data_IF_344909024113
#
_entry.id   IF_344909024113
#
_cell.length_a   1.000
_cell.length_b   1.000
_cell.length_c   1.000
_cell.angle_alpha   90.00
_cell.angle_beta   90.00
_cell.angle_gamma   90.00
#
_symmetry.space_group_name_H-M   'P 1'
#
loop_
_entity.id
_entity.type
_entity.pdbx_description
1 polymer ?
#
# COMPACT_ATOMS: atom_id res chain seq x y z
N UNK A 1 -14.20 -3.38 9.86
CA UNK A 1 -12.98 -4.26 9.61
C UNK A 1 -12.05 -3.21 8.96
N UNK A 2 -11.01 -4.08 8.31
CA UNK A 2 -10.10 -3.75 7.90
C UNK A 2 -9.78 -4.79 6.84
N UNK A 3 -9.88 -4.62 5.23
CA UNK A 3 -8.84 -4.73 4.10
C UNK A 3 -7.64 -4.83 3.74
N UNK A 4 -6.94 -5.46 3.86
CA UNK A 4 -5.57 -5.35 3.53
C UNK A 4 -5.11 -5.80 2.38
N UNK A 5 -4.61 -5.37 1.15
CA UNK A 5 -4.54 -5.82 0.35
C UNK A 5 -3.17 -6.25 -0.06
N UNK A 6 -2.36 -7.28 -0.51
CA UNK A 6 -1.29 -7.71 -0.42
C UNK A 6 -0.85 -8.14 -1.97
N UNK A 7 0.39 -7.58 -2.11
CA UNK A 7 1.23 -7.39 -3.59
C UNK A 7 1.62 -8.64 -4.00
N UNK A 8 0.86 -9.27 -5.33
CA UNK A 8 1.01 -10.55 -5.83
C UNK A 8 1.42 -10.26 -7.01
N UNK A 9 2.02 -8.91 -7.85
CA UNK A 9 1.96 -8.93 -9.20
C UNK A 9 3.82 -8.72 -9.54
N UNK A 10 4.79 -9.49 -8.66
CA UNK A 10 6.10 -9.29 -8.51
C UNK A 10 6.40 -10.71 -9.26
N UNK A 11 7.76 -10.46 -10.32
CA UNK A 11 7.68 -11.43 -11.12
C UNK A 11 8.95 -12.70 -10.29
N UNK A 12 9.56 -12.00 -9.46
CA UNK A 12 10.46 -13.35 -9.09
C UNK A 12 10.54 -12.82 -7.11
N UNK A 13 9.90 -12.47 -6.45
CA UNK A 13 9.91 -12.10 -5.34
C UNK A 13 8.55 -11.47 -4.69
N UNK A 14 7.91 -12.29 -4.10
CA UNK A 14 6.15 -12.67 -3.94
C UNK A 14 6.24 -12.45 -2.16
N UNK A 15 4.44 -12.30 -1.93
CA UNK A 15 3.94 -12.05 -0.83
C UNK A 15 3.97 -13.55 -0.05
N UNK A 16 4.18 -13.69 0.76
CA UNK A 16 3.73 -15.12 2.10
C UNK A 16 2.94 -14.66 2.75
N UNK A 17 1.85 -15.44 2.77
CA UNK A 17 1.31 -15.45 4.03
C UNK A 17 0.85 -16.86 4.68
N UNK A 18 1.49 -17.09 5.93
CA UNK A 18 2.21 -18.92 6.24
C UNK A 18 3.03 -19.28 5.77
N UNK A 19 3.85 -18.95 5.13
CA UNK A 19 4.60 -19.31 4.22
C UNK A 19 3.79 -19.85 2.51
N UNK A 20 2.98 -19.64 1.98
CA UNK A 20 2.18 -19.92 1.12
C UNK A 20 2.29 -18.52 0.11
N UNK A 21 3.03 -18.56 -0.53
CA UNK A 21 2.74 -17.74 -1.89
C UNK A 21 1.27 -16.88 -1.81
N UNK A 22 0.72 -15.57 -1.79
CA UNK A 22 -0.10 -15.04 -1.37
C UNK A 22 -0.93 -14.86 -2.72
N UNK A 23 -0.38 -14.89 -4.39
CA UNK A 23 -1.15 -15.63 -5.31
C UNK A 23 -1.86 -16.45 -5.24
N UNK A 24 -1.46 -17.90 -4.41
CA UNK A 24 -2.41 -19.14 -4.81
C UNK A 24 -3.45 -18.89 -3.28
N UNK A 25 -3.47 -17.88 -2.81
CA UNK A 25 -4.89 -18.11 -1.80
C UNK A 25 -5.90 -17.44 -2.50
N UNK A 26 -7.03 -17.35 -1.54
CA UNK A 26 -8.08 -16.70 -1.53
C UNK A 26 -7.83 -15.49 -0.78
N UNK A 27 -9.32 -14.51 -0.91
CA UNK A 27 -9.33 -13.39 0.05
C UNK A 27 -9.61 -14.35 1.23
N UNK A 28 -9.03 -14.01 2.47
CA UNK A 28 -9.09 -14.52 3.84
C UNK A 28 -9.24 -14.00 5.05
N UNK A 29 -9.89 -13.97 6.09
CA UNK A 29 -10.23 -13.50 7.09
C UNK A 29 -8.72 -14.36 8.04
N UNK A 30 -7.95 -13.03 8.77
CA UNK A 30 -6.98 -12.98 9.98
C UNK A 30 -7.40 -12.48 11.05
N UNK A 31 -6.88 -12.87 11.84
CA UNK A 31 -6.96 -12.08 13.12
C UNK A 31 -5.81 -10.79 12.96
N UNK A 32 -6.26 -9.83 13.87
CA UNK A 32 -4.65 -8.86 13.24
C UNK A 32 -3.45 -8.84 14.04
N UNK A 33 -3.37 -9.91 15.48
CA UNK A 33 -2.52 -10.10 15.76
C UNK A 33 -1.44 -11.71 15.09
N UNK A 34 -2.00 -12.14 14.25
CA UNK A 34 -1.63 -13.32 13.19
C UNK A 34 -0.28 -11.99 12.34
N UNK A 35 -0.86 -10.97 12.00
CA UNK A 35 0.03 -10.11 10.97
C UNK A 35 0.97 -9.75 12.09
N UNK A 36 0.85 -9.33 13.13
CA UNK A 36 1.79 -8.99 14.00
C UNK A 36 2.70 -9.81 14.85
N UNK A 37 2.55 -11.22 14.55
CA UNK A 37 3.32 -12.65 14.46
C UNK A 37 4.06 -12.47 13.32
N UNK A 38 4.15 -12.01 12.03
CA UNK A 38 4.81 -12.69 10.89
C UNK A 38 3.85 -13.49 10.47
N UNK A 39 2.57 -13.71 10.13
CA UNK A 39 2.00 -14.41 9.45
C UNK A 39 2.39 -13.60 8.02
N UNK A 40 2.60 -12.57 7.80
CA UNK A 40 2.57 -11.99 5.98
C UNK A 40 4.27 -11.74 6.23
N UNK A 41 4.90 -12.19 5.35
CA UNK A 41 6.21 -12.01 4.95
C UNK A 41 6.57 -11.13 3.59
N UNK A 42 6.92 -9.99 3.22
CA UNK A 42 6.84 -9.41 2.00
C UNK A 42 8.79 -9.57 1.57
N UNK A 43 8.23 -10.19 0.43
CA UNK A 43 9.41 -10.64 -0.47
C UNK A 43 9.44 -9.75 -1.77
N UNK A 44 8.32 -8.88 -1.99
CA UNK A 44 7.44 -8.28 -3.01
C UNK A 44 8.79 -7.80 -3.65
N UNK A 45 9.10 -7.10 -5.06
CA UNK A 45 9.57 -6.50 -5.25
C UNK A 45 8.85 -5.04 -6.22
N UNK A 46 8.56 -3.54 -5.35
CA UNK A 46 7.68 -2.96 -5.95
C UNK A 46 8.45 -1.89 -5.79
N UNK A 47 7.71 -0.32 -6.46
CA UNK A 47 8.46 0.47 -6.38
C UNK A 47 9.18 0.99 -4.85
N UNK A 48 10.36 1.65 -4.36
CA UNK A 48 10.86 1.31 -2.77
C UNK A 48 9.58 2.49 -2.01
N UNK A 49 9.11 3.10 -2.29
CA UNK A 49 8.42 3.89 -1.46
C UNK A 49 6.72 3.59 -0.91
N UNK A 50 6.03 2.74 -1.92
CA UNK A 50 4.75 2.10 -1.57
C UNK A 50 5.13 0.76 -1.16
N UNK A 51 6.36 0.23 -1.14
CA UNK A 51 6.95 -1.28 -0.03
C UNK A 51 6.07 -1.42 1.16
N UNK A 52 5.30 -2.36 1.13
CA UNK A 52 5.27 -3.19 2.85
C UNK A 52 6.30 -4.09 3.09
N UNK A 53 7.56 -3.84 3.59
CA UNK A 53 8.26 -4.95 4.14
C UNK A 53 7.51 -5.77 5.22
N UNK A 54 7.89 -6.70 5.38
CA UNK A 54 7.94 -7.24 6.62
C UNK A 54 7.93 -6.84 8.09
N UNK A 55 8.55 -5.80 8.20
CA UNK A 55 8.75 -5.11 9.40
C UNK A 55 7.50 -4.09 9.18
N UNK A 56 7.40 -3.49 8.36
CA UNK A 56 5.67 -2.84 8.14
C UNK A 56 4.47 -3.75 8.42
N UNK A 57 4.47 -4.27 7.85
CA UNK A 57 3.43 -5.51 8.20
C UNK A 57 3.23 -6.00 9.66
N UNK A 58 4.21 -6.40 10.54
CA UNK A 58 4.56 -6.54 11.74
C UNK A 58 3.91 -5.54 12.74
N UNK A 59 4.24 -4.56 12.06
CA UNK A 59 3.85 -3.02 12.87
C UNK A 59 2.72 -1.94 12.21
N UNK A 60 2.18 -2.51 11.75
CA UNK A 60 1.08 -1.85 10.85
C UNK A 60 0.09 -1.00 11.41
N UNK A 61 0.33 0.07 11.23
CA UNK A 61 -0.27 0.98 12.00
C UNK A 61 -1.84 1.35 11.99
N UNK A 62 -2.37 1.14 10.96
CA UNK A 62 -3.97 0.70 10.80
C UNK A 62 -4.54 -0.75 11.82
N UNK A 63 -3.42 -1.55 11.77
CA UNK A 63 -3.94 -2.47 12.92
C UNK A 63 -4.05 -1.81 14.42
N UNK A 64 -2.84 -1.04 14.19
CA UNK A 64 -2.15 -1.04 16.17
C UNK A 64 -3.78 0.05 16.71
N UNK A 65 -4.04 1.42 15.60
CA UNK A 65 -4.93 2.10 15.96
C UNK A 65 -6.46 1.48 16.16
N UNK A 66 -6.56 0.67 15.44
CA UNK A 66 -8.32 -0.44 14.74
C UNK A 66 -8.10 -1.13 16.51
N UNK A 67 -6.95 -1.21 16.85
CA UNK A 67 -6.93 -2.20 18.22
C UNK A 67 -6.57 -1.43 19.70
N UNK A 68 -6.36 -0.52 19.47
CA UNK A 68 -6.45 1.20 20.64
C UNK A 68 -7.94 1.85 20.96
N UNK A 69 -8.47 1.45 19.53
CA UNK A 69 -10.33 2.09 19.65
C UNK A 69 -11.11 0.62 19.44
N UNK A 70 -10.86 -0.36 19.91
CA UNK A 70 -11.35 -1.98 19.65
C UNK A 70 -12.54 -1.42 21.38
N UNK A 71 -13.35 -2.10 21.03
CA UNK A 71 -14.47 -1.95 22.20
C UNK A 71 -14.79 -0.86 22.67
N UNK A 72 -14.14 0.58 22.26
CA UNK A 72 -14.42 1.65 23.01
C UNK A 72 -14.85 2.17 22.10
N UNK A 73 -15.04 2.46 20.64
CA UNK A 73 -15.44 4.11 19.95
C UNK A 73 -15.84 3.02 18.40
N UNK A 74 -15.27 2.08 18.52
CA UNK A 74 -15.28 0.78 17.39
C UNK A 74 -15.26 -0.47 17.45
N UNK A 75 -16.12 -1.77 17.43
CA UNK A 75 -15.83 -3.16 17.16
C UNK A 75 -14.40 -3.71 16.04
N UNK A 76 -13.85 -3.14 16.15
CA UNK A 76 -12.23 -4.05 15.08
C UNK A 76 -12.69 -5.51 14.98
N UNK A 77 -13.72 -5.62 14.25
CA UNK A 77 -13.74 -7.77 13.90
C UNK A 77 -12.59 -8.36 13.26
N UNK A 78 -11.66 -7.85 12.71
CA UNK A 78 -10.77 -8.16 11.82
C UNK A 78 -10.34 -7.67 10.67
N UNK A 79 -9.35 -8.52 10.15
CA UNK A 79 -8.48 -8.16 8.83
C UNK A 79 -8.86 -9.61 7.98
N UNK A 80 -9.10 -8.78 6.02
CA UNK A 80 -9.57 -9.61 5.18
C UNK A 80 -7.86 -9.47 4.71
N UNK A 81 -7.57 -10.52 4.15
CA UNK A 81 -6.34 -10.26 3.19
C UNK A 81 -7.54 -10.25 2.00
N UNK A 82 -6.53 -9.72 1.18
CA UNK A 82 -6.70 -9.96 -0.45
C UNK A 82 -5.75 -9.77 -1.31
N UNK A 83 -5.74 -10.39 -2.78
CA UNK A 83 -4.52 -10.34 -3.71
C UNK A 83 -4.87 -9.00 -4.43
N UNK A 84 -3.84 -8.65 -4.85
CA UNK A 84 -3.55 -7.55 -5.91
C UNK A 84 -3.01 -8.23 -7.08
N UNK A 85 -4.01 -8.70 -7.88
CA UNK A 85 -3.73 -9.61 -9.43
C UNK A 85 -3.47 -8.70 -10.27
N UNK A 86 -2.17 -9.62 -11.42
CA UNK A 86 -2.51 -8.71 -12.77
C UNK A 86 -3.38 -8.98 -13.78
N UNK A 87 -4.22 -10.26 -13.75
CA UNK A 87 -5.05 -10.27 -14.74
C UNK A 87 -6.54 -9.81 -14.14
N UNK A 88 -7.43 -8.64 -14.86
CA UNK A 88 -8.55 -7.97 -14.49
C UNK A 88 -9.54 -9.19 -14.30
N UNK A 89 -9.95 -10.33 -14.65
CA UNK A 89 -10.35 -11.90 -14.27
C UNK A 89 -10.49 -12.06 -12.74
N UNK A 90 -8.66 -12.65 -12.15
CA UNK A 90 -8.47 -12.35 -11.28
C UNK A 90 -8.97 -10.95 -10.04
N UNK A 91 -8.66 -10.06 -10.29
CA UNK A 91 -9.19 -8.45 -9.61
C UNK A 91 -10.31 -9.27 -9.57
N UNK A 92 -11.29 -9.59 -10.38
CA UNK A 92 -12.64 -9.30 -10.11
C UNK A 92 -13.46 -10.65 -9.41
N UNK A 93 -12.48 -11.64 -9.54
CA UNK A 93 -12.75 -13.07 -8.72
C UNK A 93 -12.30 -12.45 -6.87
N UNK A 94 -11.16 -11.82 -6.78
CA UNK A 94 -10.71 -11.68 -5.25
C UNK A 94 -11.49 -10.66 -4.81
N UNK A 95 -11.85 -9.25 -5.73
CA UNK A 95 -12.99 -8.29 -5.15
C UNK A 95 -14.45 -9.00 -4.67
N UNK A 96 -14.58 -9.83 -5.55
CA UNK A 96 -16.24 -10.59 -5.40
C UNK A 96 -15.59 -11.27 -4.31
N UNK A 97 -14.86 -11.66 -3.62
CA UNK A 97 -14.95 -12.84 -2.77
C UNK A 97 -14.65 -12.15 -1.18
N UNK A 98 -13.44 -10.81 -1.19
CA UNK A 98 -13.60 -9.89 -0.46
C UNK A 98 -15.13 -9.20 0.15
N UNK A 99 -15.63 -8.51 -0.75
CA UNK A 99 -16.72 -8.01 -0.36
C UNK A 99 -17.61 -8.90 -0.40
N UNK A 100 -17.87 -10.49 -0.74
CA UNK A 100 -18.95 -11.23 0.18
C UNK A 100 -17.97 -11.28 1.52
N UNK A 101 -17.07 -11.73 2.11
CA UNK A 101 -16.53 -11.77 3.38
C UNK A 101 -16.65 -10.45 4.09
N UNK A 102 -16.70 -8.87 3.34
CA UNK A 102 -17.03 -7.84 4.29
C UNK A 102 -18.88 -7.95 5.07
N UNK A 103 -19.56 -8.18 3.86
CA UNK A 103 -20.84 -8.66 4.24
C UNK A 103 -21.28 -9.79 5.18
N UNK A 104 -20.68 -10.91 5.00
CA UNK A 104 -20.87 -11.98 5.77
C UNK A 104 -20.23 -11.96 6.88
N UNK A 105 -19.29 -10.59 7.84
CA UNK A 105 -18.94 -10.53 8.55
C UNK A 105 -19.92 -9.27 9.37
N UNK A 106 -20.92 -8.47 8.63
CA UNK A 106 -21.97 -8.07 9.14
C UNK A 106 -20.94 -6.33 9.41
N UNK A 107 -20.05 -5.94 8.78
CA UNK A 107 -19.37 -4.82 8.45
C UNK A 107 -20.45 -3.52 8.65
N UNK A 108 -19.96 -2.71 9.15
CA UNK A 108 -20.33 -1.44 9.19
C UNK A 108 -20.09 -0.32 8.39
N UNK A 109 -18.44 -0.89 8.54
CA UNK A 109 -17.26 -0.21 7.62
C UNK A 109 -15.57 -0.34 7.43
N UNK A 110 -15.37 -0.29 6.37
CA UNK A 110 -13.98 -1.14 6.17
C UNK A 110 -12.54 0.46 5.88
N UNK A 111 -11.89 0.23 6.15
CA UNK A 111 -10.59 0.65 6.02
C UNK A 111 -10.21 -0.26 4.70
N UNK A 112 -9.26 0.45 3.85
CA UNK A 112 -8.45 -0.60 2.86
C UNK A 112 -7.54 -0.05 2.49
N UNK A 113 -6.65 -0.72 2.74
CA UNK A 113 -5.01 -0.27 2.15
C UNK A 113 -4.42 -1.02 0.79
N UNK A 114 -3.79 -0.17 0.04
CA UNK A 114 -3.17 -1.02 -1.21
C UNK A 114 -1.55 -1.04 -0.87
N UNK A 115 -0.76 -1.72 -1.53
CA UNK A 115 0.16 -1.81 -1.56
C UNK A 115 1.18 -1.67 -3.36
N UNK A 116 1.78 -0.50 -3.37
CA UNK A 116 2.03 -0.39 -4.69
C UNK A 116 1.36 0.84 -5.62
N UNK A 117 1.37 0.61 -6.75
CA UNK A 117 0.91 1.80 -7.49
C UNK A 117 0.61 1.68 -9.49
N UNK A 118 -0.95 2.33 -9.81
CA UNK A 118 -0.98 2.05 -11.16
C UNK A 118 -2.04 0.81 -11.40
N UNK A 119 -1.39 -0.57 -11.86
CA UNK A 119 -2.24 -1.64 -11.47
C UNK A 119 -2.91 -2.08 -10.63
N UNK A 120 -1.69 -2.35 -9.14
CA UNK A 120 -2.88 -2.07 -7.96
C UNK A 120 -4.26 -1.43 -7.65
N UNK A 121 -4.14 -0.04 -8.11
CA UNK A 121 -5.25 1.29 -8.02
C UNK A 121 -6.81 0.59 -8.68
N UNK A 122 -6.65 -0.50 -9.56
CA UNK A 122 -7.68 -1.15 -10.11
C UNK A 122 -8.32 -2.04 -8.82
N UNK A 123 -7.96 -2.65 -8.25
CA UNK A 123 -7.95 -3.82 -7.43
C UNK A 123 -8.45 -2.87 -6.00
N UNK A 124 -7.61 -1.79 -5.86
CA UNK A 124 -8.38 -0.96 -4.56
C UNK A 124 -9.85 -0.33 -4.64
N UNK A 125 -9.83 0.50 -5.79
CA UNK A 125 -11.04 0.59 -6.59
C UNK A 125 -12.30 -0.03 -6.81
N UNK A 126 -11.94 -1.44 -7.29
CA UNK A 126 -12.97 -2.10 -7.48
C UNK A 126 -13.13 -2.87 -6.14
N UNK A 127 -12.36 -3.40 -4.74
CA UNK A 127 -12.75 -3.49 -3.75
C UNK A 127 -13.41 -2.32 -3.41
N UNK A 128 -13.14 -1.26 -2.89
CA UNK A 128 -14.01 -0.18 -2.69
C UNK A 128 -15.55 0.16 -3.21
N UNK A 129 -15.72 0.45 -4.28
CA UNK A 129 -16.73 -0.36 -5.28
C UNK A 129 -17.66 -0.73 -4.86
N UNK A 130 -17.12 -2.33 -5.01
CA UNK A 130 -17.74 -3.38 -4.31
C UNK A 130 -18.87 -3.44 -3.01
N UNK A 131 -17.72 -2.80 -2.29
CA UNK A 131 -18.16 -3.22 -0.54
C UNK A 131 -19.26 -2.16 -0.22
N UNK A 132 -18.80 -1.10 -1.26
CA UNK A 132 -20.08 0.00 -0.89
C UNK A 132 -21.00 -0.04 -1.55
N UNK A 133 -21.06 -0.82 -2.67
CA UNK A 133 -22.50 -1.50 -3.10
C UNK A 133 -23.23 -2.51 -2.07
N UNK A 134 -22.62 -3.08 -1.57
CA UNK A 134 -23.18 -3.69 -0.20
C UNK A 134 -23.75 -3.06 0.77
N UNK A 135 -23.77 -1.32 0.84
CA UNK A 135 -24.15 -0.68 1.96
C UNK A 135 -23.07 -1.02 3.45
N UNK A 136 -22.10 -0.86 2.66
CA UNK A 136 -21.10 -1.03 3.72
C UNK A 136 -19.85 0.33 3.50
N UNK A 137 -19.57 1.24 4.27
CA UNK A 137 -18.77 2.34 4.33
C UNK A 137 -17.11 1.53 3.84
N UNK A 138 -16.80 2.53 2.85
CA UNK A 138 -15.21 2.22 3.15
C UNK A 138 -14.46 3.49 2.84
N UNK A 139 -13.39 3.27 3.52
CA UNK A 139 -11.90 4.43 3.33
C UNK A 139 -10.92 3.76 2.72
N UNK A 140 -10.12 4.12 1.59
CA UNK A 140 -9.14 3.55 0.87
C UNK A 140 -7.99 4.48 1.29
N UNK A 141 -6.89 3.71 1.85
CA UNK A 141 -5.19 4.61 2.07
C UNK A 141 -5.05 4.01 0.78
N UNK A 142 -3.83 4.65 0.20
CA UNK A 142 -3.40 5.03 -1.16
C UNK A 142 -2.28 5.78 -1.25
N UNK A 143 -1.22 6.09 -2.00
CA UNK A 143 -0.54 7.08 -2.34
C UNK A 143 -0.53 7.69 -3.90
N UNK A 144 -0.30 8.78 -4.09
CA UNK A 144 0.05 9.41 -4.88
C UNK A 144 1.07 9.20 -6.20
N UNK A 145 0.59 8.83 -7.47
CA UNK A 145 1.73 9.42 -8.53
C UNK A 145 1.62 10.75 -9.32
N UNK A 146 1.60 11.90 -8.82
CA UNK A 146 0.89 13.08 -9.27
C UNK A 146 1.86 14.02 -9.98
N UNK A 147 3.11 13.38 -10.32
CA UNK A 147 4.54 13.98 -11.03
C UNK A 147 4.73 15.13 -9.75
N UNK A 148 5.95 15.45 -10.51
CA UNK A 148 6.86 16.38 -9.33
C UNK A 148 6.14 17.46 -8.79
N UNK A 149 5.33 17.96 -9.55
CA UNK A 149 4.47 19.48 -9.68
C UNK A 149 3.30 19.19 -8.15
N UNK A 150 2.76 17.83 -8.74
CA UNK A 150 1.24 17.12 -8.10
C UNK A 150 0.64 17.75 -9.05
N UNK A 151 0.32 18.14 -9.80
CA UNK A 151 -0.82 18.68 -10.89
C UNK A 151 -1.19 17.08 -12.18
N UNK A 152 -0.72 16.19 -11.80
CA UNK A 152 -1.04 14.78 -12.65
C UNK A 152 -2.41 14.66 -11.96
N UNK A 153 -2.80 13.35 -12.39
CA UNK A 153 -4.06 12.15 -12.01
C UNK A 153 -3.07 11.32 -11.62
N UNK A 154 -3.62 11.53 -9.96
CA UNK A 154 -2.85 10.58 -9.24
C UNK A 154 -2.74 8.89 -9.02
N UNK A 155 -3.87 8.82 -9.49
CA UNK A 155 -4.58 6.98 -9.24
C UNK A 155 -4.72 6.87 -10.97
N UNK A 156 -4.64 5.63 -11.32
CA UNK A 156 -4.87 4.97 -12.62
C UNK A 156 -6.21 4.76 -12.80
N UNK A 157 -6.89 4.46 -11.89
CA UNK A 157 -8.21 3.93 -11.46
C UNK A 157 -8.99 5.48 -10.58
N UNK A 158 -10.52 5.03 -10.91
CA UNK A 158 -11.04 6.25 -9.81
C UNK A 158 -12.84 5.69 -10.39
N UNK A 159 -13.79 5.60 -9.10
CA UNK A 159 -14.93 5.65 -8.92
C UNK A 159 -15.71 6.75 -8.06
N UNK A 160 -16.85 7.02 -8.37
CA UNK A 160 -17.47 8.10 -7.77
C UNK A 160 -17.91 7.47 -5.74
N UNK A 161 -17.79 6.12 -6.16
CA UNK A 161 -17.58 5.50 -4.43
C UNK A 161 -16.71 5.44 -3.85
N UNK A 162 -15.59 5.58 -4.20
CA UNK A 162 -14.52 6.05 -3.72
C UNK A 162 -14.34 7.08 -3.58
N UNK A 163 -15.07 7.97 -2.12
CA UNK A 163 -14.97 9.45 -2.00
C UNK A 163 -14.53 10.02 -0.45
N UNK A 164 -13.88 8.86 0.33
CA UNK A 164 -12.70 9.01 1.83
C UNK A 164 -11.61 8.31 1.23
N UNK A 165 -10.98 9.18 0.97
CA UNK A 165 -9.10 9.17 0.63
C UNK A 165 -8.37 9.34 1.68
N UNK A 166 -7.76 8.07 2.14
CA UNK A 166 -6.23 8.95 2.95
C UNK A 166 -5.01 8.79 1.96
N UNK A 167 -3.97 9.60 1.81
CA UNK A 167 -2.68 9.25 1.05
C UNK A 167 -1.77 9.58 2.11
N UNK A 168 -0.88 8.75 1.77
CA UNK A 168 0.35 8.26 2.21
C UNK A 168 1.30 9.06 1.46
N UNK A 169 1.09 10.15 0.62
CA UNK A 169 2.08 11.06 0.01
C UNK A 169 2.73 10.99 -1.56
N UNK A 170 2.87 12.38 -2.28
CA UNK A 170 3.33 12.11 -3.75
C UNK A 170 4.46 11.27 -4.10
N UNK A 171 4.54 10.18 -4.64
CA UNK A 171 5.98 9.56 -4.93
C UNK A 171 6.41 10.62 -5.98
N UNK A 172 5.88 11.22 -6.51
CA UNK A 172 7.17 12.37 -7.53
C UNK A 172 7.60 13.15 -6.63
N UNK A 173 7.85 13.55 -5.43
CA UNK A 173 7.94 14.62 -4.68
C UNK A 173 9.89 14.48 -4.88
N UNK A 174 10.58 15.72 -5.48
CA UNK A 174 11.78 15.29 -5.76
C UNK A 174 12.49 16.16 -4.20
N UNK A 175 13.46 15.23 -3.96
CA UNK A 175 13.93 15.51 -2.48
C UNK A 175 15.94 15.77 -3.38
N UNK A 176 16.36 16.22 -2.05
CA UNK A 176 17.91 16.36 -2.14
C UNK A 176 18.37 15.38 -0.52
N UNK A 177 19.37 14.53 -1.08
CA UNK A 177 20.02 13.84 -0.07
C UNK A 177 21.34 14.72 -0.35
N UNK A 178 22.03 14.82 1.11
CA UNK A 178 23.56 15.33 0.97
C UNK A 178 24.67 14.08 0.69
N UNK A 179 25.71 14.55 0.27
CA UNK A 179 26.81 13.41 0.48
C UNK A 179 26.99 12.45 0.92
N UNK A 180 26.54 11.61 1.40
CA UNK A 180 26.88 10.47 2.29
C UNK A 180 28.37 10.28 2.71
N UNK A 181 28.53 10.10 4.30
CA UNK A 181 29.45 9.35 4.89
C UNK A 181 30.38 8.43 4.09
N UNK A 182 29.26 7.70 4.91
CA UNK A 182 29.03 5.83 4.41
C UNK A 182 27.99 5.11 3.06
N UNK A 183 28.52 4.95 1.79
CA UNK A 183 27.42 4.20 1.28
C UNK A 183 27.90 2.46 1.12
N UNK A 184 26.96 1.86 0.83
CA UNK A 184 26.76 0.27 1.63
C UNK A 184 26.06 -0.01 -0.04
N UNK A 185 26.90 -0.86 -0.93
CA UNK A 185 26.53 -0.98 -2.43
C UNK A 185 27.14 -0.40 -3.53
N UNK A 186 26.17 -0.47 -4.57
CA UNK A 186 27.17 0.58 -5.75
C UNK A 186 25.81 1.68 -5.49
N UNK A 187 26.72 3.33 -5.98
CA UNK A 187 26.25 4.47 -5.90
C UNK A 187 25.81 4.47 -7.22
N UNK A 188 26.55 3.89 -8.60
CA UNK A 188 26.55 4.22 -9.71
C UNK A 188 24.56 3.94 -10.61
N UNK A 189 24.34 3.49 -9.71
CA UNK A 189 22.70 3.09 -10.01
C UNK A 189 22.10 4.25 -9.28
N UNK A 190 21.85 5.05 -9.35
CA UNK A 190 21.12 5.95 -8.38
C UNK A 190 20.53 6.40 -10.21
N UNK A 191 21.04 7.12 -10.69
CA UNK A 191 20.52 7.15 -11.90
C UNK A 191 19.73 6.33 -13.03
N UNK A 192 19.46 5.13 -12.12
CA UNK A 192 18.41 4.23 -12.85
C UNK A 192 17.54 3.42 -12.36
N UNK A 193 17.39 3.74 -10.95
CA UNK A 193 16.36 3.18 -10.20
C UNK A 193 15.33 3.92 -10.43
N UNK A 194 14.00 3.40 -9.73
CA UNK A 194 13.16 4.46 -10.00
C UNK A 194 13.13 5.29 -8.87
N UNK A 195 12.55 6.40 -9.30
CA UNK A 195 12.49 7.57 -8.94
C UNK A 195 14.22 8.45 -9.25
N UNK A 196 15.29 7.62 -9.68
CA UNK A 196 16.54 8.16 -10.38
C UNK A 196 16.00 9.09 -11.61
N UNK A 197 17.04 9.30 -12.07
CA UNK A 197 17.08 10.08 -13.21
C UNK A 197 18.48 10.46 -13.77
N UNK A 198 18.45 10.71 -15.40
CA UNK A 198 20.09 11.30 -15.63
C UNK A 198 20.42 12.63 -15.02
N UNK A 199 22.00 12.41 -14.04
CA UNK A 199 22.03 13.53 -13.43
C UNK A 199 21.54 13.62 -11.90
N UNK A 200 21.15 12.43 -11.51
CA UNK A 200 20.48 12.52 -9.87
C UNK A 200 21.70 12.19 -9.24
N UNK A 201 22.94 11.36 -9.38
CA UNK A 201 24.09 11.66 -8.91
C UNK A 201 24.94 12.63 -8.93
N UNK A 202 25.27 13.68 -8.41
CA UNK A 202 25.89 15.10 -8.60
C UNK A 202 27.89 14.84 -8.17
N UNK A 203 28.15 15.87 -8.75
CA UNK A 203 30.11 15.36 -8.83
C UNK A 203 30.19 15.78 -6.96
N UNK A 204 29.68 16.25 -6.56
CA UNK A 204 30.30 16.42 -4.85
C UNK A 204 29.23 15.16 -4.01
N UNK A 205 28.71 14.49 -4.25
CA UNK A 205 28.10 13.17 -4.05
C UNK A 205 27.05 13.17 -3.77
N UNK A 206 26.31 14.72 -3.66
CA UNK A 206 24.51 14.62 -3.37
C UNK A 206 23.96 14.34 -4.21
N UNK A 207 22.67 13.84 -3.63
CA UNK A 207 21.95 12.97 -4.11
C UNK A 207 20.57 13.76 -5.26
N UNK A 208 20.13 14.02 -6.05
CA UNK A 208 18.28 14.46 -6.12
C UNK A 208 17.70 13.41 -7.06
N UNK A 209 16.92 12.85 -6.27
CA UNK A 209 15.69 11.68 -6.74
C UNK A 209 14.68 12.26 -6.49
N UNK A 210 13.32 11.35 -6.67
CA UNK A 210 12.32 11.60 -6.40
C UNK A 210 11.80 10.67 -5.35
N UNK A 211 11.10 10.77 -3.91
CA UNK A 211 10.27 10.39 -2.98
C UNK A 211 10.46 8.71 -3.14
N UNK A 212 9.81 8.15 -4.61
CA UNK A 212 9.90 6.98 -4.92
C UNK A 212 11.15 6.28 -4.78
N UNK A 213 12.38 6.51 -4.28
CA UNK A 213 13.66 5.84 -4.44
C UNK A 213 14.07 5.75 -2.79
N UNK A 214 12.85 6.28 -1.95
CA UNK A 214 12.65 5.67 -0.23
C UNK A 214 12.41 4.61 -0.01
N UNK A 215 12.65 3.92 0.41
CA UNK A 215 12.12 2.67 1.48
C UNK A 215 10.74 3.15 2.39
N UNK A 216 9.86 2.65 1.78
CA UNK A 216 8.49 3.09 2.72
C UNK A 216 8.09 4.75 3.01
N UNK A 217 8.47 5.55 1.92
CA UNK A 217 8.08 6.89 2.46
C UNK A 217 7.05 7.07 2.06
N UNK A 218 6.29 6.49 0.87
CA UNK A 218 4.92 6.54 0.84
C UNK A 218 3.56 5.43 0.91
N UNK A 219 4.46 4.66 1.66
CA UNK A 219 3.51 3.47 1.86
C UNK A 219 2.22 3.54 2.34
N UNK A 220 1.11 2.80 1.82
CA UNK A 220 -0.48 2.99 1.93
C UNK A 220 -0.73 2.35 3.12
N UNK A 221 -0.16 2.17 4.35
CA UNK A 221 -0.49 1.77 5.64
C UNK A 221 -0.31 3.25 6.30
N UNK A 222 0.39 4.30 5.98
CA UNK A 222 1.11 5.15 6.79
C UNK A 222 2.21 5.41 7.90
N UNK A 223 2.86 4.11 7.57
CA UNK A 223 4.09 3.92 8.23
C UNK A 223 5.22 5.55 8.21
N UNK A 224 4.93 6.27 7.18
CA UNK A 224 5.83 7.35 7.58
C UNK A 224 5.52 8.92 8.05
N UNK A 225 6.79 9.40 8.00
CA UNK A 225 6.60 10.50 8.83
C UNK A 225 5.88 12.21 8.06
N UNK A 226 5.17 11.75 6.88
CA UNK A 226 4.33 12.94 6.36
C UNK A 226 3.23 13.12 6.95
N UNK A 227 2.48 14.70 6.78
CA UNK A 227 1.39 14.92 7.32
C UNK A 227 0.99 16.09 6.30
N UNK A 228 -0.08 16.23 5.93
CA UNK A 228 -0.86 17.64 5.67
C UNK A 228 -0.51 18.09 6.99
N UNK A 229 -0.13 19.74 6.24
CA UNK A 229 -0.97 20.44 7.37
C UNK A 229 -1.56 21.23 6.97
N UNK A 230 -3.16 21.54 7.06
CA UNK A 230 -3.82 22.25 6.48
C UNK A 230 -3.78 23.86 7.06
N UNK A 231 -3.66 25.31 6.04
CA UNK A 231 -3.38 26.16 6.15
C UNK A 231 -4.81 26.96 6.20
#
# INVERSE_FOLDING_TARGET
GYVQMLQTQGLLHDTYVYGVDAKQIVPTIMYPTEIMDGAIVSGNCVSACDKNTTYHQMNNPVIEDLLKVHGKELNFLGVIITNENVYLADKERSSNWTAKLAEYLDLDGVIISQEGFGNPDTDLIMNCKKIEQKGIKTVIITDEYAGRDGASQSLADADPLANAVVTGGNANEVIELPPMDKVIGDINYVDIIAGGFDGSLHEDGSITVELQAITGATNEIGFNKMSAKGY
#
